data_IF_891202553652
#
_entry.id   IF_891202553652
#
_cell.length_a   1.000
_cell.length_b   1.000
_cell.length_c   1.000
_cell.angle_alpha   90.00
_cell.angle_beta   90.00
_cell.angle_gamma   90.00
#
_symmetry.space_group_name_H-M   'P 1'
#
loop_
_entity.id
_entity.type
_entity.pdbx_description
1 polymer ?
#
# COMPACT_ATOMS: atom_id res chain seq x y z
N UNK A 1 3.19 13.64 -18.56
CA UNK A 1 3.23 14.06 -17.22
C UNK A 1 4.91 13.27 -17.09
N UNK A 2 5.46 13.80 -15.84
CA UNK A 2 6.86 13.99 -15.13
C UNK A 2 6.40 12.64 -14.05
N UNK A 3 6.73 11.51 -14.12
CA UNK A 3 6.05 10.42 -13.23
C UNK A 3 6.87 10.72 -11.66
N UNK A 4 6.67 11.06 -10.66
CA UNK A 4 7.12 11.43 -9.52
C UNK A 4 7.89 10.26 -8.91
N UNK A 5 9.22 10.31 -8.89
CA UNK A 5 10.14 9.65 -8.15
C UNK A 5 10.05 9.05 -6.49
N UNK A 6 10.08 8.35 -6.28
CA UNK A 6 10.34 7.73 -4.43
C UNK A 6 10.44 8.90 -3.52
N UNK A 7 10.12 8.91 -2.65
CA UNK A 7 10.32 9.35 -1.12
C UNK A 7 11.55 9.21 -1.02
N UNK A 8 12.66 9.32 -1.03
CA UNK A 8 14.07 8.78 -0.88
C UNK A 8 14.31 8.92 0.64
N UNK A 9 13.74 10.62 1.46
CA UNK A 9 14.06 10.49 2.67
C UNK A 9 13.17 11.06 3.53
N UNK A 10 11.73 10.08 3.12
CA UNK A 10 10.80 9.85 3.90
C UNK A 10 9.78 11.24 4.48
N UNK A 11 10.41 12.60 3.57
CA UNK A 11 10.26 14.06 4.39
C UNK A 11 8.97 14.36 3.87
N UNK A 12 7.51 13.78 3.02
CA UNK A 12 6.65 14.15 2.57
C UNK A 12 5.48 13.18 3.50
N UNK A 13 5.84 11.94 4.09
CA UNK A 13 5.53 10.94 4.95
C UNK A 13 4.27 12.07 6.19
N UNK A 14 3.20 11.61 5.46
CA UNK A 14 2.00 11.99 7.13
C UNK A 14 0.85 11.06 7.31
N UNK A 15 -0.06 11.25 8.02
CA UNK A 15 -1.11 10.13 8.05
C UNK A 15 -2.05 10.40 6.87
N UNK A 16 -2.36 11.66 6.07
CA UNK A 16 -2.63 11.65 4.67
C UNK A 16 -1.46 11.08 3.45
N UNK A 17 -0.25 11.43 3.73
CA UNK A 17 0.49 10.85 2.96
C UNK A 17 1.48 9.88 3.35
N UNK A 18 0.46 8.67 3.86
CA UNK A 18 1.21 7.38 4.29
C UNK A 18 1.83 6.32 3.36
N UNK A 19 3.08 5.99 3.64
CA UNK A 19 3.97 5.00 2.72
C UNK A 19 2.91 3.74 2.60
N UNK A 20 3.03 3.66 1.13
CA UNK A 20 1.45 2.37 0.76
C UNK A 20 2.52 1.48 -0.75
N UNK A 21 1.74 1.00 -1.19
CA UNK A 21 2.22 -0.10 -2.71
C UNK A 21 3.29 -1.24 -1.74
N UNK A 22 4.25 -1.13 -3.00
CA UNK A 22 5.25 -2.26 -2.39
C UNK A 22 6.37 -1.84 -1.91
N UNK A 23 6.87 -0.99 -1.38
CA UNK A 23 7.47 -0.53 -0.06
C UNK A 23 6.65 -0.94 1.50
N UNK A 24 5.30 -1.08 1.48
CA UNK A 24 4.25 -0.91 2.29
C UNK A 24 4.03 -2.54 2.60
N UNK A 25 3.96 -3.36 1.74
CA UNK A 25 3.61 -4.59 1.44
C UNK A 25 4.65 -5.92 1.69
N UNK A 26 6.14 -5.09 1.66
CA UNK A 26 7.17 -5.63 2.03
C UNK A 26 7.72 -5.31 3.17
N UNK A 27 6.78 -4.90 4.01
CA UNK A 27 6.85 -4.32 4.99
C UNK A 27 7.01 -5.42 6.24
N UNK A 28 7.80 -5.80 7.00
CA UNK A 28 7.54 -6.66 8.03
C UNK A 28 6.53 -6.14 9.26
N UNK A 29 5.35 -6.22 9.27
CA UNK A 29 4.53 -5.54 10.24
C UNK A 29 4.35 -6.66 11.30
N UNK A 30 4.32 -6.25 12.91
CA UNK A 30 4.03 -7.29 13.87
C UNK A 30 2.63 -7.57 13.57
N UNK A 31 2.75 -9.14 13.81
CA UNK A 31 1.43 -10.14 13.64
C UNK A 31 0.57 -10.27 12.06
N UNK A 32 1.55 -9.97 11.23
CA UNK A 32 2.10 -10.31 10.04
C UNK A 32 3.08 -11.81 9.49
N UNK A 33 2.44 -12.64 8.86
CA UNK A 33 3.32 -13.70 8.50
C UNK A 33 3.19 -13.50 6.82
N UNK A 34 3.08 -12.96 6.60
CA UNK A 34 3.46 -12.57 4.99
C UNK A 34 4.22 -11.23 4.75
N UNK A 35 4.84 -10.75 3.39
CA UNK A 35 5.11 -10.02 3.35
C UNK A 35 7.10 -9.83 4.06
N UNK A 36 7.52 -9.47 3.21
CA UNK A 36 9.09 -8.88 3.60
C UNK A 36 10.07 -9.70 2.73
N UNK A 37 9.63 -9.97 1.68
CA UNK A 37 10.80 -10.99 0.88
C UNK A 37 11.74 -9.90 0.11
N UNK A 38 11.13 -9.20 -0.10
CA UNK A 38 11.73 -7.61 -0.97
C UNK A 38 11.90 -6.34 0.06
N UNK A 39 11.79 -6.76 1.41
CA UNK A 39 12.28 -5.27 2.29
C UNK A 39 13.28 -4.59 1.62
N UNK A 40 14.47 -5.35 1.65
CA UNK A 40 15.99 -4.96 1.22
C UNK A 40 15.93 -3.97 -0.06
N UNK A 41 14.91 -4.45 -0.69
CA UNK A 41 14.77 -3.58 -2.31
C UNK A 41 14.56 -2.07 -1.84
N UNK A 42 13.68 -1.74 -0.79
CA UNK A 42 13.02 -0.86 -0.17
C UNK A 42 13.33 -0.14 1.06
N UNK A 43 13.90 -0.49 1.41
CA UNK A 43 14.49 -0.71 2.71
C UNK A 43 16.38 -1.09 3.18
N UNK A 44 17.00 -0.45 2.27
CA UNK A 44 18.44 -0.95 2.54
C UNK A 44 18.68 0.37 3.04
N UNK A 45 19.59 -0.14 4.34
CA UNK A 45 19.96 0.17 5.40
C UNK A 45 21.75 1.20 5.10
N UNK A 46 22.34 0.09 4.09
CA UNK A 46 23.64 0.04 3.67
C UNK A 46 23.99 0.93 2.55
N UNK A 47 23.36 1.68 1.73
CA UNK A 47 23.10 2.52 0.90
C UNK A 47 22.54 3.85 1.10
N UNK A 48 21.72 3.44 2.58
CA UNK A 48 20.83 4.62 3.13
C UNK A 48 19.78 5.52 2.27
N UNK A 49 19.16 4.10 1.45
CA UNK A 49 18.31 4.57 0.75
C UNK A 49 17.08 3.86 1.10
N UNK A 50 15.84 4.92 1.39
CA UNK A 50 14.31 4.35 1.60
C UNK A 50 14.07 4.71 0.42
N UNK A 51 13.36 3.27 -0.31
CA UNK A 51 12.53 3.67 -1.98
C UNK A 51 11.32 3.71 -1.48
N UNK A 52 10.21 5.00 -0.54
CA UNK A 52 9.01 4.26 -0.58
C UNK A 52 7.59 5.37 -1.28
N UNK A 53 7.08 4.60 -1.67
CA UNK A 53 5.57 5.48 -2.29
C UNK A 53 5.05 5.92 -1.44
N UNK A 54 4.16 7.14 -1.32
CA UNK A 54 3.05 7.98 -0.89
C UNK A 54 2.08 7.48 -1.46
N UNK A 55 0.75 7.49 -0.48
CA UNK A 55 -0.61 8.27 -1.06
C UNK A 55 -0.54 9.80 -1.17
N UNK A 56 -1.53 9.73 -2.54
CA UNK A 56 -2.06 11.31 -2.66
C UNK A 56 -0.23 11.63 -4.07
N UNK A 57 0.90 11.32 -3.76
CA UNK A 57 2.27 11.95 -4.50
C UNK A 57 1.89 10.50 -5.40
N UNK A 58 2.15 9.40 -5.09
CA UNK A 58 2.81 8.34 -6.07
C UNK A 58 1.79 7.21 -6.46
N UNK A 59 1.26 6.96 -5.39
CA UNK A 59 -0.24 6.52 -5.90
C UNK A 59 -1.58 7.63 -5.48
N UNK A 60 -2.67 7.17 -6.32
CA UNK A 60 -4.06 7.58 -6.08
C UNK A 60 -4.13 7.91 -4.32
N UNK A 61 -4.88 9.15 -4.43
CA UNK A 61 -5.84 9.61 -2.60
C UNK A 61 -6.61 8.38 -2.46
N UNK A 62 -6.33 7.32 -1.64
CA UNK A 62 -7.80 6.44 -1.34
C UNK A 62 -8.47 6.45 -0.15
N UNK A 63 -8.08 8.31 0.44
CA UNK A 63 -8.60 8.48 1.53
C UNK A 63 -10.33 8.09 1.71
N UNK A 64 -10.64 8.57 0.56
CA UNK A 64 -12.12 8.64 0.44
C UNK A 64 -12.94 7.10 0.11
N UNK A 65 -12.03 6.23 0.06
CA UNK A 65 -12.43 4.72 -0.14
C UNK A 65 -12.00 3.85 0.97
N UNK A 66 -10.78 4.28 1.95
CA UNK A 66 -10.74 3.51 3.06
C UNK A 66 -10.64 4.56 4.60
N UNK A 67 -10.67 5.56 4.43
CA UNK A 67 -10.54 6.67 5.19
C UNK A 67 -8.79 5.94 5.52
N UNK A 68 -8.84 6.05 7.43
CA UNK A 68 -7.53 5.46 7.94
C UNK A 68 -7.73 4.09 8.25
N UNK A 69 -8.38 3.28 7.62
CA UNK A 69 -8.60 1.87 7.82
C UNK A 69 -7.22 0.94 6.87
N UNK A 70 -6.29 0.81 7.97
CA UNK A 70 -5.18 -0.31 7.88
C UNK A 70 -3.95 0.99 7.73
N UNK A 71 -3.67 2.29 8.10
CA UNK A 71 -2.79 2.96 7.94
C UNK A 71 -2.43 3.41 9.73
N UNK A 72 -1.21 2.72 10.01
CA UNK A 72 -0.09 2.39 11.18
C UNK A 72 0.76 3.63 11.17
N UNK A 73 0.90 4.31 12.54
CA UNK A 73 1.99 5.01 13.18
C UNK A 73 3.29 3.34 13.38
N UNK A 74 4.31 3.92 12.48
CA UNK A 74 5.22 2.74 12.53
C UNK A 74 6.59 3.99 12.46
N UNK A 75 6.43 5.05 13.55
CA UNK A 75 7.43 5.25 13.79
C UNK A 75 8.45 4.92 14.67
N UNK A 76 8.40 4.40 15.58
CA UNK A 76 9.43 3.57 16.30
C UNK A 76 9.59 2.24 15.67
N UNK A 77 8.85 1.48 14.58
CA UNK A 77 9.64 0.71 14.51
C UNK A 77 10.42 0.80 13.47
N UNK A 78 10.20 2.07 12.33
CA UNK A 78 11.22 2.21 11.22
C UNK A 78 12.61 3.23 11.96
N UNK A 79 12.26 3.92 13.09
CA UNK A 79 13.71 3.99 13.67
C UNK A 79 14.19 2.84 14.36
N UNK A 80 13.84 2.05 15.53
CA UNK A 80 14.90 1.06 15.47
C UNK A 80 15.37 0.03 14.18
N UNK A 81 14.90 0.21 12.61
CA UNK A 81 15.17 0.23 11.63
C UNK A 81 16.80 0.77 11.48
N UNK A 82 16.75 2.23 11.58
CA UNK A 82 17.25 2.84 11.51
C UNK A 82 17.00 4.26 10.21
N UNK A 83 15.75 4.06 10.18
CA UNK A 83 14.75 5.37 9.60
C UNK A 83 13.91 6.12 10.54
N UNK A 84 14.33 7.04 10.86
CA UNK A 84 14.17 8.44 11.54
C UNK A 84 13.67 9.24 10.79
N UNK A 85 12.45 10.31 10.36
CA UNK A 85 12.53 11.77 10.88
C UNK A 85 12.34 12.40 11.84
N UNK A 86 13.56 13.34 12.31
CA UNK A 86 13.34 14.13 13.37
C UNK A 86 12.04 15.03 13.86
N UNK A 87 11.41 14.31 15.17
CA UNK A 87 10.42 15.04 15.42
C UNK A 87 9.18 14.72 14.63
N UNK A 88 9.33 14.01 14.09
CA UNK A 88 8.40 13.17 12.69
C UNK A 88 7.52 12.20 12.88
N UNK A 89 6.32 12.06 12.74
CA UNK A 89 5.83 10.51 12.81
C UNK A 89 5.99 9.93 11.54
N UNK A 90 5.97 9.03 11.29
CA UNK A 90 5.60 7.78 10.20
C UNK A 90 4.60 7.24 10.00
N UNK A 91 3.49 7.22 8.74
CA UNK A 91 2.72 6.36 8.45
C UNK A 91 2.46 5.37 7.35
N UNK A 92 2.37 4.66 7.75
CA UNK A 92 2.28 3.28 6.37
C UNK A 92 1.68 2.48 6.52
N UNK A 93 0.49 2.05 5.29
CA UNK A 93 -0.14 0.90 4.95
C UNK A 93 0.32 -0.52 5.53
N UNK A 94 -1.09 -1.20 6.42
CA UNK A 94 -0.85 -2.32 6.60
C UNK A 94 -0.47 -2.94 5.42
N UNK A 95 -0.70 -4.81 5.61
CA UNK A 95 -0.35 -5.53 4.25
C UNK A 95 -1.72 -5.16 3.75
N UNK A 96 -2.64 -5.54 4.07
CA UNK A 96 -3.83 -5.28 3.48
C UNK A 96 -4.31 -3.87 3.01
N UNK A 97 -3.82 -2.87 3.69
CA UNK A 97 -3.94 -1.37 2.50
C UNK A 97 -3.34 -1.11 1.70
N UNK A 98 -1.79 -1.75 1.97
CA UNK A 98 -0.74 -1.30 0.83
C UNK A 98 -1.44 -2.52 -0.10
N UNK A 99 -1.73 -3.35 -0.18
CA UNK A 99 -2.74 -4.25 -1.60
C UNK A 99 -3.76 -3.67 -1.84
N UNK A 100 -4.85 -3.02 -1.05
CA UNK A 100 -6.20 -2.31 -1.80
C UNK A 100 -5.72 -0.99 -2.41
N UNK A 101 -4.90 -0.45 -2.08
CA UNK A 101 -3.89 0.92 -2.69
C UNK A 101 -3.25 0.63 -4.37
N UNK A 102 -3.15 -0.74 -4.19
CA UNK A 102 -2.27 -0.93 -5.34
C UNK A 102 -3.25 -1.57 -6.31
N UNK A 103 -4.23 -2.26 -5.68
CA UNK A 103 -5.72 -2.30 -7.11
C UNK A 103 -6.31 -1.11 -7.02
N UNK A 104 -6.64 -0.03 -6.21
CA UNK A 104 -7.02 1.14 -6.94
C UNK A 104 -6.32 2.04 -8.22
N UNK A 105 -4.61 1.92 -7.59
CA UNK A 105 -3.74 2.50 -8.95
C UNK A 105 -4.47 1.61 -9.79
N UNK A 106 -4.20 0.17 -10.15
CA UNK A 106 -4.37 -0.64 -11.38
C UNK A 106 -5.80 0.07 -12.05
N UNK A 107 -6.88 -0.24 -11.19
CA UNK A 107 -8.84 -0.03 -11.77
C UNK A 107 -8.40 1.18 -12.45
N UNK A 108 -7.82 1.86 -11.39
CA UNK A 108 -8.12 4.05 -12.21
C UNK A 108 -6.92 4.12 -13.19
N UNK A 109 -5.73 2.94 -13.28
CA UNK A 109 -5.01 3.30 -14.67
C UNK A 109 -5.53 2.84 -16.02
N UNK A 110 -5.15 2.66 -16.80
CA UNK A 110 -5.61 1.99 -18.34
C UNK A 110 -4.80 0.31 -18.49
N UNK A 111 -3.95 0.20 -17.24
CA UNK A 111 -3.22 -1.26 -17.50
C UNK A 111 -4.27 -2.39 -17.29
N UNK A 112 -4.26 -3.36 -18.37
CA UNK A 112 -4.72 -4.33 -17.89
C UNK A 112 -4.75 -5.48 -17.30
N UNK A 113 -3.48 -5.45 -16.50
CA UNK A 113 -2.56 -6.39 -15.86
C UNK A 113 -2.50 -5.62 -14.54
N UNK A 114 -3.04 -6.24 -13.36
CA UNK A 114 -3.15 -6.15 -11.79
C UNK A 114 -1.81 -6.55 -11.28
N UNK A 115 -1.38 -6.47 -10.61
CA UNK A 115 0.12 -7.01 -10.32
C UNK A 115 0.00 -7.18 -8.73
N UNK A 116 -0.79 -7.49 -8.01
CA UNK A 116 -1.54 -7.90 -6.43
C UNK A 116 -1.52 -9.52 -6.71
N UNK A 117 -0.81 -10.47 -6.32
CA UNK A 117 -0.74 -12.02 -6.57
C UNK A 117 -1.41 -12.26 -5.23
N UNK A 118 -2.96 -12.19 -5.19
CA UNK A 118 -3.54 -12.64 -4.11
C UNK A 118 -3.18 -13.94 -3.61
N UNK A 119 -3.17 -14.83 -4.24
CA UNK A 119 -3.09 -15.98 -4.10
C UNK A 119 -1.62 -16.63 -3.23
N UNK A 120 -0.48 -15.85 -3.63
CA UNK A 120 0.78 -16.04 -2.76
C UNK A 120 0.57 -14.57 -1.85
N UNK A 121 0.17 -14.04 -1.64
CA UNK A 121 0.55 -12.90 -0.45
C UNK A 121 -0.69 -13.38 0.46
N UNK A 122 -1.86 -13.44 -0.25
CA UNK A 122 -3.09 -13.93 1.39
C UNK A 122 -3.24 -15.48 0.68
N UNK A 123 -2.33 -16.28 1.29
CA UNK A 123 -2.74 -17.96 1.01
C UNK A 123 -4.03 -18.55 1.66
N UNK A 124 -4.19 -17.72 2.85
CA UNK A 124 -5.41 -18.55 3.58
C UNK A 124 -6.79 -17.87 3.58
N UNK A 125 -7.63 -18.71 3.29
CA UNK A 125 -9.12 -18.21 3.22
C UNK A 125 -9.22 -16.69 4.26
N UNK A 126 -8.91 -16.79 5.38
CA UNK A 126 -9.09 -15.76 6.14
C UNK A 126 -8.33 -14.26 5.86
N UNK A 127 -6.97 -14.43 4.82
CA UNK A 127 -6.50 -13.28 4.82
C UNK A 127 -6.62 -13.08 3.64
N UNK A 128 -7.59 -14.31 2.63
CA UNK A 128 -7.92 -13.66 1.64
C UNK A 128 -9.76 -12.88 1.47
N UNK A 129 -10.26 -13.24 2.82
CA UNK A 129 -11.36 -13.10 3.20
C UNK A 129 -11.34 -11.14 3.61
N UNK A 130 -9.91 -11.24 4.31
CA UNK A 130 -10.26 -9.50 4.70
C UNK A 130 -9.59 -8.70 3.86
N UNK A 131 -8.72 -9.26 2.69
CA UNK A 131 -8.57 -8.06 1.66
C UNK A 131 -9.56 -8.01 1.11
N UNK A 132 -10.59 -8.70 0.84
CA UNK A 132 -11.82 -8.70 -0.16
C UNK A 132 -12.92 -7.53 0.64
N UNK A 133 -12.93 -7.87 1.78
CA UNK A 133 -14.03 -6.63 2.83
C UNK A 133 -13.07 -5.12 2.71
N UNK A 134 -11.89 -5.07 2.63
CA UNK A 134 -11.66 -3.37 2.47
C UNK A 134 -11.81 -3.23 0.88
N UNK A 135 -11.68 -4.31 0.00
CA UNK A 135 -11.57 -3.76 -1.48
C UNK A 135 -12.94 -3.30 -1.39
N UNK A 136 -13.36 -4.59 -1.14
CA UNK A 136 -15.64 -4.27 -0.67
C UNK A 136 -16.18 -3.15 -0.62
N UNK A 137 -15.25 -2.44 0.60
CA UNK A 137 -15.95 -1.04 1.10
C UNK A 137 -15.54 0.14 0.49
N UNK A 138 -14.70 0.06 -0.62
CA UNK A 138 -14.37 0.79 -1.44
C UNK A 138 -15.27 1.31 -2.55
N UNK A 139 -15.79 -0.06 -2.83
CA UNK A 139 -16.42 -0.28 -4.16
C UNK A 139 -17.59 0.81 -3.87
N UNK A 140 -18.43 1.60 -2.99
CA UNK A 140 -19.56 2.28 -3.71
C UNK A 140 -18.69 4.06 -3.67
N UNK A 141 -17.14 3.74 -3.26
CA UNK A 141 -16.89 5.59 -4.08
C UNK A 141 -15.91 5.53 -5.49
N UNK A 142 -16.40 4.20 -6.25
CA UNK A 142 -16.36 4.08 -7.92
C UNK A 142 -16.97 4.69 -8.60
N UNK A 143 -17.21 6.10 -8.85
CA UNK A 143 -18.45 6.26 -9.57
C UNK A 143 -18.38 6.20 -11.14
N UNK A 144 -17.31 5.78 -11.45
CA UNK A 144 -17.07 5.22 -13.41
C UNK A 144 -17.25 3.99 -13.07
N UNK A 145 -18.66 3.59 -14.20
CA UNK A 145 -18.91 2.34 -13.88
C UNK A 145 -18.20 1.38 -14.65
N UNK A 146 -16.98 1.71 -15.69
CA UNK A 146 -16.27 1.11 -16.63
C UNK A 146 -15.00 0.48 -15.35
N UNK A 147 -15.00 1.54 -14.32
CA UNK A 147 -13.52 1.01 -13.24
C UNK A 147 -14.29 0.17 -12.13
N UNK A 148 -15.24 0.58 -12.09
CA UNK A 148 -16.14 -0.55 -11.45
C UNK A 148 -16.33 -1.95 -11.71
N UNK A 149 -16.80 -2.05 -12.96
CA UNK A 149 -16.96 -3.50 -13.53
C UNK A 149 -15.35 -4.05 -13.78
N UNK A 150 -14.27 -3.54 -14.03
CA UNK A 150 -13.31 -3.75 -13.70
C UNK A 150 -12.61 -4.16 -12.53
N UNK A 151 -12.71 -3.52 -11.60
CA UNK A 151 -12.56 -4.33 -10.36
C UNK A 151 -13.41 -5.38 -10.12
N UNK A 152 -14.80 -5.34 -10.25
CA UNK A 152 -15.65 -6.32 -9.84
C UNK A 152 -15.08 -7.78 -10.74
N UNK A 153 -14.86 -7.53 -11.54
CA UNK A 153 -14.40 -8.58 -12.91
C UNK A 153 -13.40 -9.22 -12.67
N UNK A 154 -12.33 -8.79 -11.76
CA UNK A 154 -11.14 -9.02 -11.00
C UNK A 154 -11.20 -9.66 -9.81
N UNK A 155 -12.19 -9.21 -9.12
CA UNK A 155 -12.55 -9.91 -7.76
C UNK A 155 -13.15 -11.33 -8.28
N UNK A 156 -13.76 -11.38 -8.71
CA UNK A 156 -14.53 -12.69 -9.18
C UNK A 156 -13.41 -13.52 -9.78
N UNK A 157 -12.55 -13.15 -10.43
CA UNK A 157 -11.44 -14.06 -10.32
C UNK A 157 -10.39 -14.56 -9.69
N UNK A 158 -10.39 -13.85 -8.42
CA UNK A 158 -9.67 -14.46 -7.10
C UNK A 158 -9.74 -15.33 -6.19
#
# INVERSE_FOLDING_TARGET
MIQPLFDFDLKRVSRTHFITGKAAINFPHAGSTTGGWHFLSYFDRDSGVAKVSLAGVHYPDTTDFYGDAGVNDVTDELARRGWSEDGKRLFMADHYRAAADMVVKWVLSDSKHCNVEVAEWFPSSRTKQLLLEILGSGKPKLLDPAKLKKLEAWLSSQ
#
